data_IF_132571664677
#
_entry.id   IF_132571664677
#
_cell.length_a   1.000
_cell.length_b   1.000
_cell.length_c   1.000
_cell.angle_alpha   90.00
_cell.angle_beta   90.00
_cell.angle_gamma   90.00
#
_symmetry.space_group_name_H-M   'P 1'
#
loop_
_entity.id
_entity.type
_entity.pdbx_description
1 polymer ?
#
# COMPACT_ATOMS: atom_id res chain seq x y z
N UNK A 1 -46.86 32.31 45.83
CA UNK A 1 -45.92 32.37 44.59
C UNK A 1 -44.68 32.04 44.68
N UNK A 2 -43.92 31.05 44.61
CA UNK A 2 -42.22 30.95 44.80
C UNK A 2 -41.87 30.67 43.51
N UNK A 3 -40.85 31.48 42.73
CA UNK A 3 -40.51 31.48 41.64
C UNK A 3 -39.05 30.33 41.72
N UNK A 4 -38.75 29.53 40.92
CA UNK A 4 -37.58 28.51 40.67
C UNK A 4 -36.63 29.34 40.64
N UNK A 5 -35.29 29.51 40.97
CA UNK A 5 -34.12 29.69 40.66
C UNK A 5 -33.61 29.03 39.54
N UNK A 6 -32.63 29.06 38.63
CA UNK A 6 -32.37 28.64 37.66
C UNK A 6 -31.33 27.59 37.51
N UNK A 7 -31.19 26.83 38.69
CA UNK A 7 -29.93 25.95 38.86
C UNK A 7 -30.37 24.72 39.17
N UNK A 8 -31.39 24.32 39.08
CA UNK A 8 -31.44 23.13 39.19
C UNK A 8 -32.70 22.26 38.15
N UNK A 9 -31.86 22.29 37.23
CA UNK A 9 -32.70 21.37 35.62
C UNK A 9 -31.45 21.08 35.05
N UNK A 10 -31.33 20.13 35.17
CA UNK A 10 -30.84 19.13 33.74
C UNK A 10 -29.19 19.22 34.08
N UNK A 11 -29.06 18.61 35.29
CA UNK A 11 -27.49 17.25 35.34
C UNK A 11 -28.17 16.31 35.08
N UNK A 12 -28.10 15.79 33.31
CA UNK A 12 -28.31 14.75 32.54
C UNK A 12 -28.53 15.14 30.88
N UNK A 13 -27.10 14.75 30.57
CA UNK A 13 -27.24 14.74 28.85
C UNK A 13 -25.72 13.59 29.22
N UNK A 14 -26.25 12.57 29.11
CA UNK A 14 -25.11 11.58 29.26
C UNK A 14 -24.08 11.75 28.72
N UNK A 15 -22.45 10.87 28.96
CA UNK A 15 -21.62 11.36 28.19
C UNK A 15 -22.06 10.52 27.06
N UNK A 16 -21.01 10.83 26.22
CA UNK A 16 -20.33 10.87 24.67
C UNK A 16 -20.47 9.41 24.43
N UNK A 17 -21.62 8.53 24.06
CA UNK A 17 -20.74 7.16 24.38
C UNK A 17 -20.29 6.88 23.32
N UNK A 18 -19.28 6.79 23.38
CA UNK A 18 -18.10 6.03 22.78
C UNK A 18 -18.37 5.67 21.62
N UNK A 19 -17.10 5.85 20.44
CA UNK A 19 -17.39 5.94 19.29
C UNK A 19 -16.69 5.12 18.78
N UNK A 20 -17.67 3.91 19.25
CA UNK A 20 -17.49 2.26 19.05
C UNK A 20 -16.91 1.79 17.32
N UNK A 21 -15.45 2.17 17.30
CA UNK A 21 -15.00 1.94 16.08
C UNK A 21 -15.77 0.49 15.59
N UNK A 22 -16.31 0.87 14.65
CA UNK A 22 -16.57 -0.14 13.44
C UNK A 22 -15.70 -0.73 13.45
N UNK A 23 -15.02 -1.95 13.31
CA UNK A 23 -13.68 -2.96 12.66
C UNK A 23 -14.47 -2.78 11.08
N UNK A 24 -13.87 -1.89 10.17
CA UNK A 24 -14.10 -1.82 8.87
C UNK A 24 -13.79 -3.60 8.44
N UNK A 25 -15.10 -3.63 7.63
CA UNK A 25 -14.96 -5.53 7.06
C UNK A 25 -14.33 -5.15 5.79
N UNK A 26 -13.10 -5.65 5.89
CA UNK A 26 -12.22 -5.71 4.71
C UNK A 26 -12.87 -5.85 3.48
N UNK A 27 -13.51 -5.34 2.55
CA UNK A 27 -14.31 -5.88 1.34
C UNK A 27 -13.14 -6.43 0.43
N UNK A 28 -13.72 -7.88 0.33
CA UNK A 28 -13.29 -9.04 -0.59
C UNK A 28 -12.47 -8.62 -2.06
N UNK A 29 -12.93 -7.46 -2.13
CA UNK A 29 -12.28 -6.49 -2.89
C UNK A 29 -10.68 -6.47 -2.95
N UNK A 30 -10.54 -5.36 -1.69
CA UNK A 30 -9.13 -5.27 -1.34
C UNK A 30 -8.28 -6.64 -1.07
N UNK A 31 -8.46 -7.44 -0.68
CA UNK A 31 -8.14 -9.01 -1.08
C UNK A 31 -7.30 -9.44 -1.72
N UNK A 32 -8.42 -9.60 -2.69
CA UNK A 32 -7.75 -9.91 -3.60
C UNK A 32 -6.41 -8.72 -4.70
N UNK A 33 -6.78 -7.69 -4.30
CA UNK A 33 -6.23 -6.96 -5.19
C UNK A 33 -4.31 -7.19 -4.45
N UNK A 34 -4.27 -7.12 -3.27
CA UNK A 34 -3.12 -7.42 -2.45
C UNK A 34 -2.61 -9.15 -3.02
N UNK A 35 -3.49 -9.71 -2.85
CA UNK A 35 -2.97 -11.23 -3.50
C UNK A 35 -2.14 -11.12 -5.38
N UNK A 36 -3.10 -9.91 -5.89
CA UNK A 36 -2.87 -9.98 -7.44
C UNK A 36 -0.87 -8.96 -7.02
N UNK A 37 -1.23 -7.81 -6.64
CA UNK A 37 0.07 -7.51 -6.07
C UNK A 37 0.77 -8.15 -5.62
N UNK A 38 0.99 -9.40 -4.82
CA UNK A 38 2.05 -9.98 -4.64
C UNK A 38 2.48 -11.01 -5.51
N UNK A 39 1.23 -11.49 -5.77
CA UNK A 39 1.60 -12.40 -7.88
C UNK A 39 2.55 -11.39 -8.76
N UNK A 40 2.29 -10.42 -8.85
CA UNK A 40 3.18 -9.18 -9.59
C UNK A 40 4.38 -9.39 -9.10
N UNK A 41 4.81 -9.13 -8.24
CA UNK A 41 5.73 -8.64 -7.32
C UNK A 41 6.83 -10.02 -7.15
N UNK A 42 6.15 -10.93 -7.23
CA UNK A 42 7.08 -12.54 -7.27
C UNK A 42 6.93 -13.14 -9.36
N UNK A 43 6.49 -12.55 -9.83
CA UNK A 43 6.42 -12.46 -11.18
C UNK A 43 7.49 -11.24 -11.84
N UNK A 44 7.62 -10.31 -11.12
CA UNK A 44 8.47 -9.39 -11.27
C UNK A 44 10.31 -9.86 -11.05
N UNK A 45 10.20 -10.40 -9.87
CA UNK A 45 11.06 -11.04 -9.08
C UNK A 45 11.95 -11.80 -9.76
N UNK A 46 11.15 -12.94 -10.73
CA UNK A 46 11.73 -14.21 -11.33
C UNK A 46 11.84 -13.67 -12.55
N UNK A 47 11.80 -12.79 -13.98
CA UNK A 47 12.31 -12.31 -14.97
C UNK A 47 13.68 -11.22 -14.89
N UNK A 48 13.44 -10.45 -13.25
CA UNK A 48 14.70 -9.59 -13.10
C UNK A 48 16.32 -11.16 -12.96
N UNK A 49 15.52 -11.80 -11.77
CA UNK A 49 16.62 -12.62 -11.84
C UNK A 49 17.33 -13.47 -13.03
N UNK A 50 16.80 -13.20 -14.06
CA UNK A 50 16.28 -14.15 -15.38
C UNK A 50 16.77 -13.29 -16.41
N UNK A 51 17.59 -11.98 -15.78
CA UNK A 51 17.09 -10.91 -17.19
C UNK A 51 17.00 -10.56 -18.08
N UNK A 52 15.46 -10.65 -18.21
CA UNK A 52 14.18 -11.05 -19.21
C UNK A 52 14.09 -10.29 -19.38
N UNK A 53 13.50 -9.10 -20.57
CA UNK A 53 13.10 -8.09 -20.66
C UNK A 53 11.54 -7.99 -20.59
N UNK A 54 11.19 -7.08 -19.29
CA UNK A 54 10.02 -6.37 -18.93
C UNK A 54 8.97 -5.70 -20.26
N UNK A 55 8.02 -6.06 -20.11
CA UNK A 55 7.25 -5.68 -21.64
C UNK A 55 5.66 -5.65 -21.11
N UNK A 56 4.51 -4.65 -21.01
CA UNK A 56 3.34 -4.41 -20.51
C UNK A 56 2.89 -3.76 -19.62
N UNK A 57 1.88 -4.16 -18.95
CA UNK A 57 1.64 -4.29 -17.44
C UNK A 57 2.81 -4.12 -16.30
N UNK A 58 3.50 -5.48 -16.63
CA UNK A 58 4.83 -5.50 -15.73
C UNK A 58 6.29 -4.71 -15.38
N UNK A 59 5.97 -4.00 -16.98
CA UNK A 59 6.93 -3.09 -17.27
C UNK A 59 6.41 -1.75 -16.63
N UNK A 60 5.57 -1.79 -16.71
CA UNK A 60 4.01 0.07 -15.95
C UNK A 60 4.37 -0.54 -14.57
N UNK A 61 3.94 -1.80 -13.90
CA UNK A 61 4.18 -1.81 -12.72
C UNK A 61 5.42 -1.90 -12.33
N UNK A 62 7.11 -2.10 -13.25
CA UNK A 62 8.48 -2.08 -12.38
C UNK A 62 8.47 -0.61 -12.61
N UNK A 63 8.32 0.13 -13.35
CA UNK A 63 8.57 1.72 -13.55
C UNK A 63 7.77 2.34 -12.02
N UNK A 64 6.41 2.03 -11.38
CA UNK A 64 5.51 2.68 -10.70
C UNK A 64 6.43 2.57 -9.47
N UNK A 65 6.86 1.40 -9.31
CA UNK A 65 7.70 0.92 -8.19
C UNK A 65 8.99 1.66 -8.07
N UNK A 66 9.98 1.99 -9.59
CA UNK A 66 11.02 2.29 -9.46
C UNK A 66 10.93 3.48 -8.86
N UNK A 67 11.97 3.60 -7.59
CA UNK A 67 12.59 5.06 -7.19
C UNK A 67 13.66 5.86 -7.84
N UNK A 68 14.43 5.20 -8.95
CA UNK A 68 15.29 5.05 -9.38
C UNK A 68 15.58 5.73 -10.60
N UNK A 69 15.59 6.49 -10.83
CA UNK A 69 15.55 7.38 -12.57
C UNK A 69 16.17 6.45 -13.47
N UNK A 70 17.93 6.10 -13.00
CA UNK A 70 18.63 5.09 -13.87
C UNK A 70 17.96 3.74 -14.28
N UNK A 71 17.92 3.12 -13.16
CA UNK A 71 16.61 2.02 -12.79
C UNK A 71 15.69 2.16 -14.07
N UNK A 72 14.75 2.74 -13.81
CA UNK A 72 13.46 2.93 -15.15
C UNK A 72 13.75 3.33 -16.36
N UNK A 73 15.08 3.74 -16.35
CA UNK A 73 15.50 3.88 -17.85
C UNK A 73 16.09 2.69 -18.72
N UNK A 74 16.66 2.26 -17.69
CA UNK A 74 17.37 0.49 -18.02
C UNK A 74 16.62 -0.03 -18.21
N UNK A 75 15.19 -0.37 -17.69
CA UNK A 75 14.36 -0.83 -17.98
C UNK A 75 13.12 -0.40 -18.91
N UNK A 76 13.04 0.67 -19.46
CA UNK A 76 12.41 1.31 -20.51
C UNK A 76 13.46 0.74 -21.56
N UNK A 77 14.55 0.40 -21.76
CA UNK A 77 15.56 0.22 -22.96
C UNK A 77 15.81 -1.16 -22.51
N UNK A 78 14.85 -1.98 -21.87
CA UNK A 78 15.32 -3.68 -21.92
C UNK A 78 16.52 -3.77 -21.43
N UNK A 79 17.85 -3.01 -21.05
CA UNK A 79 19.23 -2.71 -20.24
C UNK A 79 19.08 -3.64 -19.30
N UNK A 80 20.23 -4.33 -19.16
CA UNK A 80 20.52 -5.49 -17.94
C UNK A 80 21.05 -4.69 -17.00
N UNK A 81 19.54 -4.69 -15.54
CA UNK A 81 20.10 -4.25 -14.72
C UNK A 81 21.36 -4.75 -13.84
N UNK A 82 22.58 -4.06 -12.97
CA UNK A 82 23.80 -4.84 -12.24
C UNK A 82 22.88 -5.27 -11.15
N UNK A 83 24.09 -5.59 -10.77
CA UNK A 83 23.55 -6.69 -9.54
C UNK A 83 23.26 -5.93 -7.99
N UNK A 84 23.73 -4.17 -7.91
CA UNK A 84 23.37 -3.72 -7.15
C UNK A 84 21.68 -2.98 -7.39
N UNK A 85 21.55 -2.57 -8.46
CA UNK A 85 20.24 -2.05 -9.70
C UNK A 85 19.07 -3.40 -8.87
N UNK A 86 19.83 -4.67 -9.23
CA UNK A 86 18.90 -5.93 -8.67
C UNK A 86 18.53 -6.09 -7.57
N UNK A 87 19.75 -5.52 -6.77
CA UNK A 87 19.09 -5.96 -5.31
C UNK A 87 18.20 -5.00 -4.55
N UNK A 88 18.48 -3.71 -5.45
CA UNK A 88 17.59 -2.42 -5.07
C UNK A 88 16.18 -3.04 -5.44
N UNK A 89 15.90 -3.16 -6.61
CA UNK A 89 14.46 -3.60 -7.21
C UNK A 89 13.54 -4.58 -6.10
N UNK A 90 14.73 -5.69 -6.53
CA UNK A 90 14.13 -7.24 -5.63
C UNK A 90 13.94 -7.28 -4.02
N UNK A 91 14.97 -6.60 -3.43
CA UNK A 91 15.16 -7.36 -1.95
C UNK A 91 15.24 -5.44 -0.88
N UNK A 92 14.93 -4.62 -1.51
CA UNK A 92 14.47 -3.12 -0.91
C UNK A 92 13.30 -2.75 -1.63
N UNK A 93 12.86 -2.39 -2.55
CA UNK A 93 11.57 -1.85 -3.65
C UNK A 93 10.32 -3.09 -2.84
N UNK A 94 10.87 -4.16 -3.76
CA UNK A 94 9.44 -5.31 -3.63
C UNK A 94 9.18 -5.36 -2.46
N UNK A 95 10.18 -5.15 -1.40
CA UNK A 95 9.83 -6.05 -0.07
C UNK A 95 8.79 -4.62 0.56
N UNK A 96 9.13 -3.30 0.86
CA UNK A 96 8.04 -2.40 0.84
C UNK A 96 6.94 -2.32 0.20
N UNK A 97 6.95 -2.80 -0.87
CA UNK A 97 5.30 -2.89 -1.43
C UNK A 97 5.06 -3.81 -1.01
N UNK A 98 5.36 -4.50 -1.02
CA UNK A 98 4.74 -5.93 0.01
C UNK A 98 3.94 -5.77 1.25
N UNK A 99 4.93 -4.83 1.81
CA UNK A 99 5.02 -4.62 3.55
C UNK A 99 4.11 -2.94 3.50
N UNK A 100 3.92 -2.29 2.35
CA UNK A 100 2.82 -1.13 2.43
C UNK A 100 1.94 -1.00 3.77
N UNK A 101 1.86 -0.25 4.49
CA UNK A 101 0.64 -0.38 5.39
C UNK A 101 -0.60 -0.66 5.32
N UNK A 102 -1.21 -1.32 5.29
CA UNK A 102 -2.67 -1.63 5.82
C UNK A 102 -3.65 -0.84 5.93
#
# INVERSE_FOLDING_TARGET
>A
MVSPSPFAIKMRLLAASVTFALPLKKTNSEEFLMDAISAKCGHLKRRLKRNERLTGELLEFALDVAWDEEIARKLIAGETLTDYERHIMVDVVLLHVRLAPR
#
